data_IF_325375514500
#
_entry.id   IF_325375514500
#
_cell.length_a   1.000
_cell.length_b   1.000
_cell.length_c   1.000
_cell.angle_alpha   90.00
_cell.angle_beta   90.00
_cell.angle_gamma   90.00
#
_symmetry.space_group_name_H-M   'P 1'
#
loop_
_entity.id
_entity.type
_entity.pdbx_description
1 polymer ?
#
# COMPACT_ATOMS: atom_id res chain seq x y z
N UNK A 1 6.75 -20.99 -28.12
CA UNK A 1 6.77 -19.21 -27.11
C UNK A 1 7.74 -18.65 -28.09
N UNK A 2 7.05 -17.53 -28.96
CA UNK A 2 8.10 -16.69 -29.38
C UNK A 2 8.37 -15.25 -28.37
N UNK A 3 9.67 -15.14 -28.09
CA UNK A 3 10.15 -14.14 -27.66
C UNK A 3 10.06 -13.05 -28.39
N UNK A 4 10.17 -11.44 -28.31
CA UNK A 4 9.73 -10.39 -28.94
C UNK A 4 10.69 -9.93 -30.33
N UNK A 5 12.04 -10.63 -30.46
CA UNK A 5 13.20 -10.96 -31.02
C UNK A 5 12.68 -11.32 -32.73
N UNK A 6 11.56 -12.07 -32.82
CA UNK A 6 11.30 -12.24 -34.02
C UNK A 6 10.38 -11.84 -35.18
N UNK A 7 10.21 -10.05 -35.20
CA UNK A 7 9.32 -9.48 -35.95
C UNK A 7 10.72 -8.97 -36.67
N UNK A 8 11.87 -8.80 -37.61
CA UNK A 8 12.48 -8.95 -39.26
C UNK A 8 12.96 -9.80 -39.80
N UNK A 9 12.61 -10.55 -40.42
CA UNK A 9 13.43 -11.41 -41.46
C UNK A 9 12.51 -12.93 -41.82
N UNK A 10 12.64 -13.01 -43.26
CA UNK A 10 11.64 -13.63 -43.89
C UNK A 10 11.65 -14.86 -43.70
N UNK A 11 10.96 -15.93 -44.13
CA UNK A 11 11.58 -17.49 -44.00
C UNK A 11 11.62 -17.97 -44.90
N UNK A 12 12.60 -19.13 -45.33
CA UNK A 12 11.70 -20.48 -45.47
C UNK A 12 12.36 -21.39 -44.71
N UNK A 13 11.10 -22.85 -45.08
CA UNK A 13 10.83 -23.50 -44.06
C UNK A 13 12.33 -24.79 -43.93
N UNK A 14 12.66 -25.74 -42.84
CA UNK A 14 13.00 -26.83 -42.93
C UNK A 14 12.85 -27.02 -41.53
N UNK A 15 12.04 -28.64 -41.67
CA UNK A 15 11.88 -29.87 -40.62
C UNK A 15 13.15 -30.30 -40.29
N UNK A 16 13.52 -30.30 -38.79
CA UNK A 16 14.15 -31.47 -37.99
C UNK A 16 14.03 -31.64 -36.77
N UNK A 17 13.80 -32.56 -36.19
CA UNK A 17 13.40 -33.13 -34.67
C UNK A 17 14.98 -32.55 -34.11
N UNK A 18 15.17 -32.20 -32.80
CA UNK A 18 16.01 -32.60 -32.11
C UNK A 18 15.17 -32.34 -30.72
N UNK A 19 15.45 -33.09 -29.66
CA UNK A 19 15.28 -33.72 -28.31
C UNK A 19 15.93 -32.29 -27.48
N UNK A 20 14.95 -31.85 -26.71
CA UNK A 20 14.73 -30.52 -26.17
C UNK A 20 15.45 -31.11 -24.84
N UNK A 21 16.87 -30.95 -24.28
CA UNK A 21 16.99 -31.30 -22.99
C UNK A 21 16.57 -29.91 -22.25
N UNK A 22 15.58 -30.02 -21.50
CA UNK A 22 15.38 -29.07 -20.45
C UNK A 22 17.03 -28.43 -19.90
N UNK A 23 17.24 -27.60 -20.09
CA UNK A 23 18.42 -26.69 -19.36
C UNK A 23 17.90 -26.39 -18.20
N UNK A 24 18.25 -26.68 -17.02
CA UNK A 24 17.65 -25.73 -16.18
C UNK A 24 17.65 -24.42 -15.85
N UNK A 25 17.09 -24.02 -15.20
CA UNK A 25 16.62 -22.48 -14.93
C UNK A 25 17.98 -22.33 -14.51
N UNK A 26 18.82 -21.39 -14.64
CA UNK A 26 19.55 -20.95 -13.69
C UNK A 26 18.66 -20.34 -11.91
N UNK A 27 16.83 -19.89 -12.44
CA UNK A 27 16.41 -20.04 -11.06
C UNK A 27 16.09 -21.11 -10.02
N UNK A 28 16.21 -22.38 -10.68
CA UNK A 28 16.28 -23.80 -9.69
C UNK A 28 17.29 -23.84 -9.18
N UNK A 29 18.47 -23.46 -9.36
CA UNK A 29 19.64 -23.64 -8.88
C UNK A 29 19.94 -22.62 -7.75
N UNK A 30 19.11 -21.57 -7.70
CA UNK A 30 19.68 -20.27 -6.64
C UNK A 30 18.39 -20.79 -6.00
N UNK A 31 17.43 -21.44 -5.92
CA UNK A 31 16.21 -21.70 -4.86
C UNK A 31 17.08 -23.27 -3.69
N UNK A 32 17.72 -23.82 -4.05
CA UNK A 32 18.23 -24.51 -3.16
C UNK A 32 19.32 -24.42 -1.88
N UNK A 33 19.16 -23.20 -1.63
CA UNK A 33 20.11 -23.64 0.11
C UNK A 33 19.36 -21.87 0.69
N UNK A 34 18.01 -21.66 0.85
CA UNK A 34 17.80 -21.04 1.56
C UNK A 34 16.95 -21.67 2.92
N UNK A 35 17.87 -21.95 3.61
CA UNK A 35 17.67 -22.56 5.06
C UNK A 35 17.79 -21.77 6.20
N UNK A 36 16.23 -20.57 6.78
CA UNK A 36 16.71 -19.87 8.12
C UNK A 36 17.22 -18.79 7.92
N UNK A 37 17.77 -17.71 7.35
CA UNK A 37 18.20 -16.27 6.81
C UNK A 37 17.13 -16.02 6.22
N UNK A 38 17.08 -14.65 6.58
CA UNK A 38 15.87 -13.67 5.54
C UNK A 38 16.69 -13.56 4.17
N UNK A 39 15.28 -13.92 3.58
CA UNK A 39 16.17 -13.79 1.89
C UNK A 39 17.06 -12.70 1.75
N UNK A 40 18.03 -12.91 0.76
CA UNK A 40 18.99 -12.44 0.61
C UNK A 40 18.75 -11.06 -0.29
N UNK A 41 18.16 -10.33 -0.30
CA UNK A 41 16.96 -9.27 -1.22
C UNK A 41 18.07 -8.12 -1.94
N UNK A 42 18.97 -8.91 -1.70
CA UNK A 42 20.34 -7.83 -2.39
C UNK A 42 20.66 -8.77 -3.50
N UNK A 43 20.51 -9.66 -2.91
CA UNK A 43 21.11 -11.03 -3.98
C UNK A 43 19.96 -11.35 -5.03
N UNK A 44 18.91 -11.06 -4.68
CA UNK A 44 17.66 -11.06 -5.75
C UNK A 44 17.74 -10.00 -6.23
N UNK A 45 17.84 -8.76 -5.99
CA UNK A 45 17.69 -7.56 -6.51
C UNK A 45 18.33 -7.62 -7.65
N UNK A 46 20.37 -8.08 -7.44
CA UNK A 46 21.09 -8.19 -8.42
C UNK A 46 20.48 -9.58 -9.57
N UNK A 47 19.68 -10.61 -9.01
CA UNK A 47 19.55 -11.72 -10.17
C UNK A 47 18.01 -11.15 -11.00
N UNK A 48 17.13 -10.22 -10.31
CA UNK A 48 16.24 -9.62 -10.99
C UNK A 48 17.03 -8.85 -12.48
N UNK A 49 18.29 -7.70 -11.70
CA UNK A 49 18.94 -6.51 -12.75
C UNK A 49 19.74 -7.61 -13.84
N UNK A 50 20.09 -8.72 -13.42
CA UNK A 50 20.84 -9.49 -14.46
C UNK A 50 20.18 -10.09 -16.15
N UNK A 51 18.79 -10.35 -15.02
CA UNK A 51 17.71 -10.82 -15.96
C UNK A 51 16.88 -10.12 -16.62
N UNK A 52 16.36 -9.08 -15.69
CA UNK A 52 16.19 -7.68 -17.08
C UNK A 52 17.13 -6.92 -17.78
N UNK A 53 18.27 -6.96 -17.44
CA UNK A 53 19.43 -6.45 -18.59
C UNK A 53 19.64 -7.45 -20.18
N UNK A 54 19.27 -8.74 -19.48
CA UNK A 54 19.46 -9.55 -21.24
C UNK A 54 18.12 -8.96 -21.90
N UNK A 55 16.88 -9.35 -21.38
CA UNK A 55 15.66 -8.88 -21.51
C UNK A 55 15.65 -7.66 -22.51
N UNK A 56 15.89 -6.41 -21.44
CA UNK A 56 16.03 -5.16 -21.88
C UNK A 56 17.10 -4.29 -23.21
N UNK A 57 18.55 -5.19 -22.72
CA UNK A 57 19.48 -5.22 -23.79
C UNK A 57 20.13 -3.82 -22.66
N UNK A 58 19.63 -3.37 -21.78
CA UNK A 58 20.01 -1.66 -21.14
C UNK A 58 20.33 -2.27 -19.53
N UNK A 59 21.16 -2.27 -19.37
CA UNK A 59 22.28 -2.79 -17.84
C UNK A 59 21.54 -1.23 -16.68
N UNK A 60 21.84 -0.72 -17.57
CA UNK A 60 21.29 0.99 -16.44
C UNK A 60 19.96 1.04 -16.35
N UNK A 61 19.04 0.79 -17.28
CA UNK A 61 17.52 0.72 -17.25
C UNK A 61 17.13 -0.55 -16.20
N UNK A 62 17.50 -1.85 -16.43
CA UNK A 62 17.29 -3.05 -15.70
C UNK A 62 17.88 -2.78 -14.18
N UNK A 63 18.85 -2.19 -13.51
CA UNK A 63 18.89 -2.02 -11.89
C UNK A 63 18.01 -0.76 -11.55
N UNK A 64 17.95 0.39 -12.37
CA UNK A 64 17.00 0.68 -11.39
C UNK A 64 15.41 0.26 -11.49
N UNK A 65 14.80 -0.40 -12.68
CA UNK A 65 13.48 -1.17 -12.65
C UNK A 65 13.92 -2.33 -11.48
N UNK A 66 14.87 -3.35 -11.25
CA UNK A 66 15.20 -4.12 -10.21
C UNK A 66 14.57 -3.16 -8.67
N UNK A 67 15.42 -2.10 -8.71
CA UNK A 67 15.30 -1.71 -7.57
C UNK A 67 14.00 -1.12 -7.05
N UNK A 68 13.26 -0.43 -8.27
CA UNK A 68 11.85 -0.53 -8.00
C UNK A 68 11.13 -1.21 -7.29
N UNK A 69 10.53 -2.56 -8.35
CA UNK A 69 10.14 -3.81 -7.84
C UNK A 69 10.90 -4.56 -6.49
N UNK A 70 11.93 -4.32 -6.07
CA UNK A 70 12.55 -4.89 -5.08
C UNK A 70 12.00 -3.86 -4.06
N UNK A 71 12.12 -2.30 -3.98
CA UNK A 71 11.41 -1.68 -2.85
C UNK A 71 10.09 -1.62 -2.45
N UNK A 72 9.05 -2.11 -3.67
CA UNK A 72 8.01 -2.42 -3.55
C UNK A 72 7.47 -3.30 -3.16
N UNK A 73 8.06 -4.83 -3.83
CA UNK A 73 7.88 -5.93 -3.89
C UNK A 73 8.35 -6.97 -2.36
N UNK A 74 9.84 -6.53 -2.01
CA UNK A 74 10.38 -7.54 -1.15
C UNK A 74 11.09 -6.53 0.19
N UNK A 75 10.80 -5.42 0.49
CA UNK A 75 11.06 -4.19 1.56
C UNK A 75 9.66 -3.93 2.00
N UNK A 76 9.40 -4.86 3.40
CA UNK A 76 8.15 -4.55 4.06
C UNK A 76 8.21 -3.28 5.06
N UNK A 77 9.72 -3.01 5.59
CA UNK A 77 10.01 -2.69 6.63
C UNK A 77 9.64 -0.94 5.94
N UNK A 78 9.20 -0.17 7.58
CA UNK A 78 8.90 1.27 7.89
C UNK A 78 9.14 1.41 8.85
N UNK A 79 9.64 3.12 8.89
CA UNK A 79 10.37 3.79 9.70
C UNK A 79 9.42 3.86 11.24
N UNK A 80 10.01 3.32 12.50
CA UNK A 80 9.45 3.67 13.85
C UNK A 80 9.87 4.60 14.54
N UNK A 81 9.28 4.96 15.61
CA UNK A 81 9.70 5.75 16.87
C UNK A 81 8.84 5.57 17.82
N UNK A 82 9.04 5.53 18.73
CA UNK A 82 8.65 5.03 20.62
C UNK A 82 7.35 6.05 20.81
N UNK A 83 5.80 5.53 20.77
CA UNK A 83 4.72 6.49 20.69
C UNK A 83 4.88 7.99 22.11
N UNK A 84 5.33 7.49 22.44
CA UNK A 84 5.89 9.02 23.86
C UNK A 84 6.09 9.82 22.80
N UNK A 85 7.20 10.14 21.65
CA UNK A 85 7.00 11.31 20.86
C UNK A 85 6.18 11.50 20.01
N UNK A 86 4.97 11.48 19.48
CA UNK A 86 3.93 11.54 19.04
C UNK A 86 3.46 13.15 18.91
N UNK A 87 3.39 13.45 18.42
CA UNK A 87 2.43 14.92 18.65
C UNK A 87 0.93 14.77 17.83
N UNK A 88 0.94 13.94 16.94
CA UNK A 88 -0.33 13.61 16.48
C UNK A 88 -0.21 12.24 15.92
N UNK A 89 -1.75 11.39 15.43
CA UNK A 89 -2.33 10.56 14.93
C UNK A 89 -2.74 10.68 13.79
N UNK A 90 -2.34 9.78 12.86
CA UNK A 90 -3.40 9.65 11.43
C UNK A 90 -3.58 8.16 11.23
N UNK A 91 -4.47 7.67 11.08
CA UNK A 91 -5.58 6.78 10.91
C UNK A 91 -6.01 6.55 9.58
N UNK A 92 -5.33 5.42 8.74
CA UNK A 92 -6.21 5.00 7.29
C UNK A 92 -7.00 3.47 7.45
N UNK A 93 -8.45 3.95 7.34
CA UNK A 93 -9.78 3.00 7.12
C UNK A 93 -8.96 1.36 6.23
N UNK A 94 -9.19 0.71 6.43
CA UNK A 94 -9.18 -0.65 5.68
C UNK A 94 -10.27 -1.48 5.07
N UNK A 95 -10.78 -0.61 4.16
CA UNK A 95 -12.18 -1.45 3.69
C UNK A 95 -13.49 -0.97 4.55
N UNK A 96 -14.60 -1.51 4.26
CA UNK A 96 -16.21 -1.37 5.61
C UNK A 96 -16.60 -1.87 4.78
N UNK A 97 -17.60 -2.00 5.54
CA UNK A 97 -19.15 -3.37 4.80
C UNK A 97 -20.14 -2.32 4.33
N UNK A 98 -20.89 -2.89 3.73
CA UNK A 98 -21.94 -2.52 2.24
C UNK A 98 -23.01 -3.37 3.10
N UNK A 99 -24.33 -2.72 3.56
CA UNK A 99 -25.45 -2.91 4.10
C UNK A 99 -26.12 -4.06 2.89
N UNK A 100 -26.41 -3.70 1.31
CA UNK A 100 -26.80 -3.92 0.75
C UNK A 100 -25.97 -4.53 -0.73
N UNK A 101 -24.64 -4.78 0.07
CA UNK A 101 -23.65 -5.49 -0.96
C UNK A 101 -23.38 -4.82 -2.21
N UNK A 102 -24.26 -3.36 -2.81
CA UNK A 102 -23.89 -2.43 -3.77
C UNK A 102 -22.88 -1.79 -3.76
N UNK A 103 -21.77 -2.47 -4.46
CA UNK A 103 -20.55 -2.06 -4.49
C UNK A 103 -19.92 -1.60 -5.97
N UNK A 104 -19.58 -0.80 -6.50
CA UNK A 104 -18.61 -0.63 -7.88
C UNK A 104 -17.37 -1.14 -7.56
N UNK A 105 -17.08 -2.59 -8.32
CA UNK A 105 -15.79 -3.33 -8.00
C UNK A 105 -14.60 -2.63 -8.55
N UNK A 106 -14.65 -1.23 -9.34
CA UNK A 106 -13.20 -0.76 -9.78
C UNK A 106 -13.01 0.49 -8.28
N UNK A 107 -14.48 1.14 -8.31
CA UNK A 107 -14.35 1.93 -6.58
C UNK A 107 -14.12 1.57 -5.82
N UNK A 108 -14.48 1.00 -5.20
CA UNK A 108 -14.97 0.35 -3.78
C UNK A 108 -16.19 0.88 -3.28
N UNK A 109 -16.72 2.19 -3.90
CA UNK A 109 -18.09 2.60 -3.52
C UNK A 109 -19.19 2.09 -3.58
N UNK A 110 -20.29 2.58 -2.19
CA UNK A 110 -21.78 2.44 -2.42
C UNK A 110 -21.78 3.21 -3.30
N UNK A 111 -23.27 2.52 -4.17
CA UNK A 111 -24.32 3.65 -4.86
C UNK A 111 -24.47 4.82 -3.85
N UNK A 112 -24.22 4.71 -2.28
CA UNK A 112 -24.79 5.86 -1.98
C UNK A 112 -26.47 5.89 -1.07
N UNK A 113 -27.14 4.78 -1.30
CA UNK A 113 -28.41 4.13 -0.78
C UNK A 113 -28.44 3.68 0.56
N UNK A 114 -27.46 3.54 1.12
CA UNK A 114 -27.00 2.88 2.35
C UNK A 114 -25.91 3.67 2.97
N UNK A 115 -26.42 3.60 4.93
CA UNK A 115 -25.10 4.14 5.46
C UNK A 115 -23.78 2.72 5.70
N UNK A 116 -22.89 2.85 5.46
CA UNK A 116 -21.71 1.60 5.68
C UNK A 116 -21.48 1.61 6.59
N UNK A 117 -20.96 0.53 7.00
CA UNK A 117 -20.17 0.23 8.43
C UNK A 117 -18.97 0.00 8.38
N UNK A 118 -18.01 0.39 9.44
CA UNK A 118 -16.37 -0.05 9.80
C UNK A 118 -16.22 -1.26 9.72
N UNK A 119 -17.21 -2.17 9.44
CA UNK A 119 -16.39 -3.50 9.86
C UNK A 119 -15.31 -4.17 11.16
N UNK A 120 -15.26 -5.05 11.17
CA UNK A 120 -14.24 -5.18 12.36
C UNK A 120 -12.53 -5.06 12.41
N UNK A 121 -12.23 -4.74 11.08
CA UNK A 121 -10.78 -4.83 10.39
C UNK A 121 -10.64 -3.01 11.11
N UNK A 122 -11.31 -2.03 10.88
CA UNK A 122 -11.60 -0.72 11.40
C UNK A 122 -11.41 -0.44 12.89
N UNK A 123 -12.49 -1.40 13.75
CA UNK A 123 -12.51 -1.19 15.03
C UNK A 123 -11.23 -1.85 15.44
N UNK A 124 -10.22 -2.77 14.80
CA UNK A 124 -9.08 -2.93 15.38
C UNK A 124 -8.32 -2.05 15.08
N UNK A 125 -8.32 -0.89 14.06
CA UNK A 125 -7.24 0.01 14.00
C UNK A 125 -8.11 1.09 14.98
N UNK A 126 -9.28 1.14 15.59
CA UNK A 126 -9.51 2.11 16.12
C UNK A 126 -8.96 1.43 17.44
N UNK A 127 -8.58 0.38 18.21
CA UNK A 127 -8.14 -0.17 19.02
C UNK A 127 -6.78 0.20 19.37
N UNK A 128 -5.95 -0.06 18.10
CA UNK A 128 -4.36 0.69 18.10
C UNK A 128 -4.29 2.03 18.34
N UNK A 129 -4.87 3.04 17.32
CA UNK A 129 -5.59 4.47 17.87
C UNK A 129 -5.81 4.77 19.37
N UNK A 130 -6.57 4.20 19.96
CA UNK A 130 -6.54 4.40 20.93
C UNK A 130 -5.72 3.89 22.62
N UNK A 131 -4.98 2.40 22.11
CA UNK A 131 -3.42 2.35 22.95
C UNK A 131 -2.40 3.40 22.83
N UNK A 132 -2.73 4.33 21.38
CA UNK A 132 -1.67 5.07 21.37
C UNK A 132 -2.04 6.36 22.42
N UNK A 133 -3.20 6.90 22.38
CA UNK A 133 -4.19 7.88 23.20
C UNK A 133 -3.82 7.74 24.64
N UNK A 134 -3.85 6.34 25.26
CA UNK A 134 -3.84 6.29 26.39
C UNK A 134 -2.30 6.55 26.92
N UNK A 135 -1.12 6.30 26.02
CA UNK A 135 0.14 6.48 26.41
C UNK A 135 0.65 7.77 26.01
N UNK A 136 -0.13 8.28 24.96
CA UNK A 136 0.05 9.80 24.82
C UNK A 136 -1.14 10.85 24.00
N UNK A 137 -2.34 11.42 24.92
CA UNK A 137 -3.33 12.47 24.81
C UNK A 137 -2.80 13.29 23.52
N UNK A 138 -2.97 12.81 22.11
CA UNK A 138 -2.45 13.86 20.97
C UNK A 138 -3.86 13.73 20.27
N UNK A 139 -4.13 15.11 19.20
CA UNK A 139 -4.92 15.00 18.41
C UNK A 139 -5.05 13.83 17.16
N UNK A 140 -6.03 13.03 17.00
CA UNK A 140 -6.35 12.23 15.88
C UNK A 140 -6.96 12.74 14.86
N UNK A 141 -6.66 12.62 13.62
CA UNK A 141 -7.06 12.70 12.47
C UNK A 141 -7.18 11.32 11.73
N UNK A 142 -8.88 10.94 11.72
CA UNK A 142 -9.11 9.49 11.29
C UNK A 142 -10.00 9.36 9.84
N UNK A 143 -9.71 8.68 9.22
CA UNK A 143 -10.65 8.05 8.26
C UNK A 143 -12.49 7.63 8.85
N UNK A 144 -13.25 8.17 8.56
CA UNK A 144 -14.55 8.37 9.04
C UNK A 144 -15.32 7.05 10.04
N UNK A 145 -14.73 6.05 9.14
CA UNK A 145 -15.07 4.36 9.60
C UNK A 145 -13.80 4.35 11.10
N UNK A 146 -12.87 4.38 11.27
CA UNK A 146 -12.19 4.02 12.28
C UNK A 146 -12.98 5.70 13.66
N UNK A 147 -13.19 6.44 13.25
CA UNK A 147 -13.40 7.23 13.72
C UNK A 147 -14.93 7.10 14.24
N UNK A 148 -16.08 6.45 13.49
CA UNK A 148 -17.17 6.15 14.13
C UNK A 148 -16.80 5.32 15.32
N UNK A 149 -15.84 4.31 14.91
CA UNK A 149 -15.67 3.33 16.43
C UNK A 149 -14.90 4.00 17.48
N UNK A 150 -14.00 5.04 17.44
CA UNK A 150 -13.47 5.52 18.14
C UNK A 150 -14.30 6.67 19.20
N UNK A 151 -15.46 7.06 18.66
CA UNK A 151 -16.67 8.13 19.35
C UNK A 151 -17.42 6.94 19.88
N UNK A 152 -17.90 6.04 19.47
CA UNK A 152 -19.14 4.65 19.78
C UNK A 152 -18.32 3.93 20.85
N UNK A 153 -16.90 3.25 20.31
CA UNK A 153 -16.19 2.16 21.85
C UNK A 153 -15.66 3.30 22.71
N UNK A 154 -15.26 4.36 22.66
CA UNK A 154 -14.69 4.94 23.47
C UNK A 154 -14.71 6.11 24.01
N UNK A 155 -15.94 6.62 23.12
CA UNK A 155 -16.30 8.34 23.88
C UNK A 155 -15.36 8.85 23.24
N UNK A 156 -14.34 8.87 22.52
CA UNK A 156 -13.40 10.43 21.81
C UNK A 156 -14.20 10.87 21.64
N UNK A 157 -14.56 12.05 21.49
CA UNK A 157 -14.57 13.59 21.55
C UNK A 157 -13.37 14.23 20.64
N UNK A 158 -12.17 13.83 20.88
CA UNK A 158 -11.26 14.86 20.38
C UNK A 158 -10.58 14.00 19.23
N UNK A 159 -11.69 13.87 18.07
CA UNK A 159 -10.99 13.15 16.87
C UNK A 159 -11.70 13.97 15.93
N UNK A 160 -10.51 14.31 14.61
CA UNK A 160 -11.16 15.28 13.36
C UNK A 160 -11.37 13.91 12.51
N UNK A 161 -12.90 13.41 11.91
CA UNK A 161 -13.42 12.65 11.25
C UNK A 161 -12.75 13.33 9.60
N UNK A 162 -12.17 12.24 8.87
CA UNK A 162 -11.74 12.66 7.55
C UNK A 162 -13.23 11.92 6.66
N UNK A 163 -13.89 12.48 5.60
CA UNK A 163 -14.87 11.81 5.34
C UNK A 163 -14.64 12.32 3.65
N UNK A 164 -15.48 11.36 2.91
CA UNK A 164 -15.28 11.12 1.43
C UNK A 164 -15.43 12.33 1.28
N UNK A 165 -14.97 13.27 -0.58
CA UNK A 165 -15.54 14.67 -0.81
C UNK A 165 -16.01 14.24 -1.61
N UNK A 166 -16.94 15.24 -1.71
CA UNK A 166 -17.84 15.54 -2.96
C UNK A 166 -17.36 16.08 -4.51
N UNK A 167 -18.10 15.09 -5.29
CA UNK A 167 -17.56 15.52 -6.37
C UNK A 167 -18.41 16.36 -7.31
N UNK A 168 -18.37 16.76 -9.10
CA UNK A 168 -19.40 16.91 -9.43
C UNK A 168 -20.74 16.56 -9.55
N UNK A 169 -21.65 17.26 -9.54
CA UNK A 169 -23.09 16.68 -9.53
C UNK A 169 -23.61 15.73 -8.51
N UNK A 170 -22.51 16.12 -7.21
CA UNK A 170 -22.98 15.69 -5.56
C UNK A 170 -22.29 14.51 -5.24
N UNK A 171 -22.10 13.37 -6.32
CA UNK A 171 -21.44 12.43 -6.24
C UNK A 171 -20.17 12.14 -5.23
N UNK A 172 -20.86 10.95 -4.09
CA UNK A 172 -19.39 11.15 -3.27
C UNK A 172 -17.91 10.58 -4.15
N UNK A 173 -17.18 10.68 -3.65
CA UNK A 173 -15.77 10.05 -4.36
C UNK A 173 -14.90 9.43 -2.52
N UNK A 174 -14.79 8.56 -2.45
CA UNK A 174 -13.60 7.25 -1.80
C UNK A 174 -12.57 8.32 -1.91
N UNK A 175 -12.12 8.53 -0.77
CA UNK A 175 -10.88 9.44 -0.67
C UNK A 175 -9.54 8.03 -0.78
N UNK A 176 -8.49 8.23 -1.58
CA UNK A 176 -7.35 7.35 -2.13
C UNK A 176 -6.82 7.62 -0.66
N UNK A 177 -5.73 6.61 -0.45
CA UNK A 177 -4.58 7.08 0.59
C UNK A 177 -4.04 8.40 0.87
N UNK A 178 -3.52 9.06 -0.55
CA UNK A 178 -2.91 10.61 -0.62
C UNK A 178 -4.20 11.64 -0.52
N UNK A 179 -5.60 11.07 -0.62
CA UNK A 179 -6.79 11.62 -0.51
C UNK A 179 -6.72 12.42 0.92
N UNK A 180 -6.86 11.43 1.42
CA UNK A 180 -6.96 11.40 2.81
C UNK A 180 -5.87 11.84 3.59
N UNK A 181 -4.38 11.57 2.98
CA UNK A 181 -3.37 12.86 3.43
C UNK A 181 -3.27 13.92 3.45
N UNK A 182 -3.81 14.64 1.74
CA UNK A 182 -3.90 15.73 1.60
C UNK A 182 -5.08 16.47 2.54
N UNK A 183 -6.28 15.79 2.86
CA UNK A 183 -7.46 16.14 3.56
C UNK A 183 -7.09 16.58 4.93
N UNK A 184 -6.15 15.64 5.44
CA UNK A 184 -5.15 15.75 6.90
C UNK A 184 -4.69 17.02 7.31
N UNK A 185 -3.79 17.41 6.36
CA UNK A 185 -2.55 18.57 5.93
C UNK A 185 -3.60 19.83 6.07
N UNK A 186 -4.85 19.82 5.19
CA UNK A 186 -5.43 21.09 5.49
C UNK A 186 -6.52 21.13 6.52
N UNK A 187 -6.70 20.02 7.56
CA UNK A 187 -7.46 20.34 8.29
C UNK A 187 -6.32 20.90 9.64
N UNK A 188 -4.92 20.50 9.36
CA UNK A 188 -4.59 20.49 10.34
C UNK A 188 -4.22 21.86 10.05
N UNK A 189 -3.92 22.60 8.53
CA UNK A 189 -3.76 23.96 8.27
C UNK A 189 -2.16 23.65 7.08
N UNK A 190 -1.48 22.84 7.87
CA UNK A 190 -0.04 22.61 7.42
C UNK A 190 0.49 20.82 7.70
N UNK A 191 1.54 20.56 7.09
CA UNK A 191 1.88 19.00 7.21
C UNK A 191 2.97 19.56 8.88
N UNK A 192 3.62 21.01 8.84
CA UNK A 192 4.34 21.18 9.88
C UNK A 192 3.69 21.31 11.09
N UNK A 193 2.18 21.40 11.02
CA UNK A 193 1.18 21.91 12.14
C UNK A 193 0.90 20.52 13.19
N UNK A 194 1.53 19.10 12.37
CA UNK A 194 1.11 17.56 13.03
C UNK A 194 2.06 17.45 13.52
N UNK A 195 3.24 18.07 13.57
CA UNK A 195 4.70 17.42 14.55
C UNK A 195 5.20 15.79 14.13
N UNK A 196 5.69 15.04 14.95
CA UNK A 196 5.66 13.73 14.90
C UNK A 196 4.42 13.29 14.57
N UNK A 197 4.23 12.66 13.35
CA UNK A 197 2.76 11.94 13.10
C UNK A 197 2.81 10.31 13.00
N UNK A 198 2.14 9.70 14.21
CA UNK A 198 1.85 8.55 14.06
C UNK A 198 0.76 7.66 13.49
N UNK A 199 1.53 6.90 12.51
CA UNK A 199 0.10 6.46 11.36
C UNK A 199 0.03 5.13 11.79
N UNK A 200 -1.54 5.05 11.59
CA UNK A 200 -2.14 3.71 11.81
C UNK A 200 -2.90 3.45 10.60
N UNK A 201 -2.06 1.69 9.91
CA UNK A 201 -3.00 1.42 9.21
C UNK A 201 -2.71 0.02 9.25
N UNK A 202 -3.23 -0.70 8.38
CA UNK A 202 -3.56 -2.41 8.72
C UNK A 202 -2.01 -2.44 8.68
N UNK A 203 -1.84 -3.62 8.91
CA UNK A 203 0.14 -4.26 8.99
C UNK A 203 0.66 -4.25 7.32
N UNK A 204 -0.17 -4.86 6.68
CA UNK A 204 -0.29 -4.61 4.96
C UNK A 204 0.13 -3.88 4.15
N UNK A 205 -0.93 -2.57 4.63
CA UNK A 205 -0.99 -1.81 4.06
C UNK A 205 -0.04 0.25 4.83
N UNK A 206 0.50 0.11 6.29
CA UNK A 206 0.92 0.85 6.73
C UNK A 206 2.47 1.23 5.97
N UNK A 207 2.94 0.60 5.04
CA UNK A 207 4.19 1.16 5.01
C UNK A 207 3.75 2.67 4.02
N UNK A 208 3.23 1.94 2.56
CA UNK A 208 2.20 2.88 1.85
C UNK A 208 1.85 4.29 2.69
N UNK A 209 0.99 4.20 3.29
CA UNK A 209 0.27 4.91 4.49
C UNK A 209 1.37 5.52 5.00
N UNK A 210 2.24 5.74 5.10
CA UNK A 210 3.58 6.49 5.83
C UNK A 210 4.54 7.42 4.36
N UNK A 211 4.63 5.83 3.22
CA UNK A 211 5.01 6.50 2.08
C UNK A 211 4.34 8.14 1.58
N UNK A 212 3.06 7.65 1.65
CA UNK A 212 1.89 8.53 0.97
C UNK A 212 1.84 9.87 1.87
N UNK A 213 2.12 9.80 3.51
CA UNK A 213 2.10 10.48 4.52
C UNK A 213 3.48 11.16 4.40
N UNK A 214 4.65 10.92 4.03
CA UNK A 214 5.96 12.11 3.52
C UNK A 214 6.10 12.48 2.42
N UNK A 215 5.36 12.04 1.52
CA UNK A 215 4.71 12.29 0.31
C UNK A 215 4.17 13.70 -0.28
N UNK A 216 3.36 14.07 0.89
CA UNK A 216 2.41 15.20 1.58
C UNK A 216 3.19 16.24 2.64
N UNK A 217 4.59 15.70 3.34
CA UNK A 217 5.00 16.63 3.74
C UNK A 217 4.79 16.44 5.56
N UNK A 218 4.49 15.31 5.81
CA UNK A 218 4.44 14.61 7.09
C UNK A 218 5.80 14.19 7.38
N UNK A 219 6.01 14.55 8.44
CA UNK A 219 6.94 13.69 9.59
C UNK A 219 6.57 12.09 10.39
N UNK A 220 6.41 11.47 9.18
CA UNK A 220 5.28 10.24 9.80
C UNK A 220 6.12 9.04 9.73
N UNK A 221 5.68 8.34 10.92
CA UNK A 221 5.93 7.13 11.39
C UNK A 221 5.54 6.04 11.99
N UNK A 222 5.49 4.77 12.43
CA UNK A 222 4.53 3.95 12.67
C UNK A 222 5.35 3.73 14.27
N UNK A 223 3.93 3.98 15.39
CA UNK A 223 4.21 4.07 16.76
C UNK A 223 4.95 2.71 16.69
N UNK A 224 5.91 2.46 17.48
CA UNK A 224 7.01 1.15 17.34
C UNK A 224 6.23 0.23 18.52
N UNK A 225 5.62 0.74 19.64
CA UNK A 225 4.92 -0.26 20.78
C UNK A 225 3.47 -0.58 20.18
N UNK A 226 2.92 -0.04 19.61
CA UNK A 226 1.04 -0.50 18.89
C UNK A 226 1.44 -1.13 17.93
N UNK A 227 0.52 -2.82 17.95
CA UNK A 227 0.57 -3.80 17.45
C UNK A 227 -0.60 -3.30 16.36
N UNK A 228 -0.12 -3.36 14.96
CA UNK A 228 -1.21 -2.73 13.59
C UNK A 228 -2.09 -4.48 13.35
N UNK A 229 -3.10 -4.52 12.86
CA UNK A 229 -3.83 -5.65 12.72
C UNK A 229 -3.63 -6.04 11.13
N UNK A 230 -3.51 -7.42 11.41
CA UNK A 230 -3.41 -8.78 10.26
C UNK A 230 -4.51 -9.48 10.01
N UNK A 231 -5.29 -9.26 10.55
CA UNK A 231 -6.95 -9.82 10.01
C UNK A 231 -7.61 -9.20 8.95
N UNK A 232 -8.14 -9.82 7.73
CA UNK A 232 -9.03 -9.67 6.66
C UNK A 232 -10.16 -9.56 6.94
N UNK A 233 -11.32 -8.96 6.58
CA UNK A 233 -12.94 -8.98 6.50
C UNK A 233 -12.95 -9.54 5.35
N UNK A 234 -13.52 -10.95 5.40
CA UNK A 234 -14.07 -11.35 3.89
C UNK A 234 -15.51 -10.60 3.61
N UNK A 235 -16.36 -9.94 4.17
CA UNK A 235 -17.46 -9.11 3.78
C UNK A 235 -17.37 -8.11 3.77
N UNK A 236 -15.72 -7.04 3.55
CA UNK A 236 -15.89 -5.94 2.89
C UNK A 236 -16.37 -5.60 1.86
N UNK A 237 -16.81 -5.04 1.96
CA UNK A 237 -17.42 -3.87 0.20
C UNK A 237 -16.52 -3.75 -0.40
N UNK A 238 -15.04 -3.38 0.03
CA UNK A 238 -13.79 -3.54 -1.23
C UNK A 238 -13.17 -4.92 -1.34
N UNK A 239 -13.59 -5.45 -2.68
CA UNK A 239 -13.24 -6.94 -3.05
C UNK A 239 -11.79 -6.96 -2.35
N UNK A 240 -10.74 -5.90 -2.64
CA UNK A 240 -9.08 -6.37 -2.72
C UNK A 240 -8.70 -6.25 -1.01
N UNK A 241 -9.55 -5.78 0.27
CA UNK A 241 -9.36 -5.84 1.01
C UNK A 241 -10.14 -6.99 1.75
N UNK A 242 -10.64 -8.51 1.09
CA UNK A 242 -11.60 -9.25 1.66
C UNK A 242 -10.17 -10.27 1.86
N UNK A 243 -9.06 -10.87 1.63
CA UNK A 243 -8.17 -11.08 1.32
C UNK A 243 -6.82 -10.72 1.23
N UNK A 244 -5.90 -11.54 1.49
CA UNK A 244 -4.47 -11.01 2.20
C UNK A 244 -3.49 -10.83 0.51
N UNK A 245 -3.76 -12.08 0.14
CA UNK A 245 -3.10 -12.38 -1.41
C UNK A 245 -3.86 -10.89 -2.72
N UNK A 246 -4.84 -10.65 -2.85
CA UNK A 246 -5.35 -9.34 -3.33
C UNK A 246 -5.22 -8.17 -3.14
N UNK A 247 -5.14 -7.89 -1.49
CA UNK A 247 -4.41 -7.21 -0.72
C UNK A 247 -2.72 -6.69 -1.27
N UNK A 248 -2.22 -7.51 -1.07
CA UNK A 248 -0.65 -7.43 -1.19
C UNK A 248 -0.27 -7.04 -3.06
N UNK A 249 -0.78 -7.85 -3.93
CA UNK A 249 -1.11 -7.76 -5.04
C UNK A 249 -1.50 -5.82 -5.43
N UNK A 250 -2.52 -5.12 -4.94
CA UNK A 250 -3.23 -4.05 -4.71
C UNK A 250 -2.07 -3.30 -4.77
N UNK A 251 -1.58 -3.25 -3.43
CA UNK A 251 -0.65 -2.63 -2.36
C UNK A 251 0.66 -2.59 -3.17
N UNK A 252 1.24 -3.47 -4.07
CA UNK A 252 2.77 -3.56 -4.39
C UNK A 252 2.49 -2.53 -5.82
N UNK A 253 0.73 -2.93 -7.01
CA UNK A 253 0.56 -2.20 -8.14
C UNK A 253 1.18 -0.57 -7.87
N UNK A 254 0.36 -0.10 -6.56
CA UNK A 254 -0.02 1.33 -5.93
C UNK A 254 1.56 1.66 -5.79
N UNK A 255 2.29 0.96 -4.83
CA UNK A 255 3.39 1.44 -4.71
C UNK A 255 4.45 1.77 -6.20
N UNK A 256 3.83 0.66 -6.63
CA UNK A 256 4.65 0.72 -8.26
C UNK A 256 4.57 2.30 -9.01
N UNK A 257 3.04 2.32 -8.87
CA UNK A 257 2.21 3.74 -9.67
C UNK A 257 3.03 4.79 -9.07
N UNK A 258 3.18 4.68 -7.74
CA UNK A 258 3.40 5.90 -7.17
C UNK A 258 5.11 6.52 -7.08
N UNK A 259 5.85 5.41 -7.74
CA UNK A 259 7.05 5.19 -8.01
C UNK A 259 7.36 5.97 -9.69
N UNK A 260 6.26 5.45 -10.41
CA UNK A 260 6.49 5.74 -11.62
C UNK A 260 5.59 7.39 -11.52
N UNK A 261 4.58 7.73 -11.18
CA UNK A 261 4.28 9.42 -10.84
C UNK A 261 5.56 10.35 -10.06
N UNK A 262 6.54 9.61 -9.74
CA UNK A 262 7.77 10.37 -8.93
C UNK A 262 8.62 10.96 -10.06
N UNK A 263 8.63 9.54 -10.59
CA UNK A 263 9.36 10.01 -12.20
C UNK A 263 9.11 10.91 -13.02
N UNK A 264 8.35 10.87 -13.44
CA UNK A 264 7.22 11.48 -14.00
C UNK A 264 7.42 12.83 -13.92
N UNK A 265 7.26 13.39 -12.59
CA UNK A 265 7.34 14.57 -11.87
C UNK A 265 9.11 15.14 -12.22
N UNK A 266 9.33 14.44 -11.77
CA UNK A 266 10.99 14.70 -11.78
C UNK A 266 11.37 14.85 -13.16
N UNK A 267 10.89 14.55 -14.09
CA UNK A 267 10.94 14.93 -15.64
C UNK A 267 10.25 15.76 -16.42
N UNK A 268 9.25 16.38 -15.55
CA UNK A 268 8.50 17.62 -16.27
C UNK A 268 9.04 19.05 -15.51
N UNK A 269 9.93 19.06 -14.64
CA UNK A 269 10.45 19.66 -13.54
C UNK A 269 11.75 20.82 -14.46
#
# INVERSE_FOLDING_TARGET
MTTRRALLAGAPTAVLATQSVFAPSALAAALGDAGGAGADTHALEQMMARTLAGELGDGGVARQLASHITEAGFRWEYPTFPVREADSVVAYAFGYRSATGKVDPNTGLSDGAEKPEPGPVNAMLADAVHAIAKVRPVRVYAQWEIAQVLAGKYGMKDVVPIHPAKGPGGKTIYLSTDGVAKAVVAHAGSAQALGKVAVVGHRDHVKRCVLVSRENGMAAAVAREVPLPVQYDPQSAQPWTRRRDAYLLTDLIAQLSMTRGRILSELAG
#
